data_IF_789135782228
#
_entry.id   IF_789135782228
#
_cell.length_a   1.000
_cell.length_b   1.000
_cell.length_c   1.000
_cell.angle_alpha   90.00
_cell.angle_beta   90.00
_cell.angle_gamma   90.00
#
_symmetry.space_group_name_H-M   'P 1'
#
loop_
_entity.id
_entity.type
_entity.pdbx_description
1 polymer ?
#
# COMPACT_ATOMS: atom_id res chain seq x y z
N UNK A 1 8.52 2.88 -9.10
CA UNK A 1 7.47 3.20 -7.74
C UNK A 1 8.41 2.24 -6.64
N UNK A 2 8.65 3.12 -5.68
CA UNK A 2 9.63 3.02 -4.25
C UNK A 2 8.73 1.97 -3.44
N UNK A 3 8.95 0.89 -3.14
CA UNK A 3 8.40 -0.12 -1.88
C UNK A 3 9.15 0.20 -0.64
N UNK A 4 8.47 0.15 0.10
CA UNK A 4 8.95 -0.19 1.54
C UNK A 4 8.77 -1.13 2.62
N UNK A 5 9.67 -1.49 3.18
CA UNK A 5 9.51 -2.84 4.22
C UNK A 5 8.88 -2.49 5.43
N UNK A 6 7.85 -3.03 6.28
CA UNK A 6 7.31 -2.93 7.40
C UNK A 6 7.55 -4.55 8.52
N UNK A 7 7.56 -4.20 9.21
CA UNK A 7 7.23 -5.55 10.00
C UNK A 7 5.51 -5.75 10.83
N UNK A 8 4.95 -4.09 10.40
CA UNK A 8 3.54 -4.39 10.98
C UNK A 8 2.58 -4.72 9.88
N UNK A 9 1.93 -5.26 10.27
CA UNK A 9 0.59 -5.57 9.66
C UNK A 9 0.03 -4.00 8.89
N UNK A 10 0.60 -3.59 7.58
CA UNK A 10 0.05 -2.58 6.30
C UNK A 10 -1.26 -2.78 5.52
N UNK A 11 -2.18 -2.75 5.80
CA UNK A 11 -3.27 -2.89 4.49
C UNK A 11 -3.71 -1.91 3.66
N UNK A 12 -3.95 -2.25 2.14
CA UNK A 12 -4.11 -0.89 1.19
C UNK A 12 -5.26 -0.46 2.09
N UNK A 13 -5.24 0.98 1.58
CA UNK A 13 -6.05 1.72 1.77
C UNK A 13 -5.62 2.72 3.09
N UNK A 14 -5.04 1.80 4.09
CA UNK A 14 -4.32 2.41 5.52
C UNK A 14 -3.76 4.09 5.04
N UNK A 15 -3.66 4.81 5.69
CA UNK A 15 -3.64 6.68 5.45
C UNK A 15 -2.96 6.61 7.49
N UNK A 16 -1.85 7.38 7.49
CA UNK A 16 -0.95 7.73 8.43
C UNK A 16 0.20 9.53 8.15
N UNK A 17 1.21 8.91 8.75
CA UNK A 17 2.58 9.77 8.69
C UNK A 17 3.46 8.96 9.48
N UNK A 18 4.46 9.12 8.58
CA UNK A 18 5.62 8.35 8.45
C UNK A 18 6.43 9.14 9.51
N UNK A 19 6.50 8.23 10.53
CA UNK A 19 7.61 8.80 11.77
C UNK A 19 9.35 9.51 11.60
N UNK A 20 10.14 10.14 12.30
CA UNK A 20 11.45 10.42 12.20
C UNK A 20 12.26 8.73 11.51
N UNK A 21 11.48 7.54 12.46
CA UNK A 21 12.54 6.50 11.88
C UNK A 21 12.42 5.82 10.91
N UNK A 22 11.05 6.38 9.62
CA UNK A 22 10.98 6.01 9.09
C UNK A 22 9.95 4.15 9.07
N UNK A 23 9.21 4.45 9.98
CA UNK A 23 7.77 3.38 10.18
C UNK A 23 6.79 4.31 10.00
N UNK A 24 6.04 3.59 9.61
CA UNK A 24 4.50 3.91 9.04
C UNK A 24 3.90 3.92 10.72
N UNK A 25 3.07 5.06 10.73
CA UNK A 25 2.04 4.89 11.64
C UNK A 25 0.77 5.17 11.44
N UNK A 26 0.00 4.20 11.35
CA UNK A 26 -1.67 3.88 10.40
C UNK A 26 -2.65 4.67 11.37
N UNK A 27 -3.04 5.66 10.90
CA UNK A 27 -4.13 6.49 11.71
C UNK A 27 -5.42 6.12 11.39
N UNK A 28 -6.05 5.21 10.13
CA UNK A 28 -7.25 5.02 9.66
C UNK A 28 -6.73 4.44 8.61
N UNK A 29 -7.94 4.34 7.55
CA UNK A 29 -7.70 3.29 6.59
C UNK A 29 -9.02 3.60 5.83
N UNK A 30 -8.74 3.95 4.23
CA UNK A 30 -9.85 4.88 3.41
C UNK A 30 -11.25 4.33 3.30
N UNK A 31 -10.74 2.52 3.01
CA UNK A 31 -11.97 1.64 2.68
C UNK A 31 -12.51 1.71 4.38
N UNK A 32 -12.40 1.92 5.23
CA UNK A 32 -12.95 1.67 6.90
C UNK A 32 -13.91 3.08 6.38
N UNK A 33 -13.02 4.34 6.55
CA UNK A 33 -14.25 5.40 6.46
C UNK A 33 -15.20 5.45 4.99
N UNK A 34 -14.77 5.13 4.14
CA UNK A 34 -15.29 4.65 2.71
C UNK A 34 -16.85 3.40 2.81
N UNK A 35 -16.90 2.54 4.01
CA UNK A 35 -17.85 1.50 4.53
C UNK A 35 -18.74 2.33 4.90
N UNK A 36 -18.82 3.78 5.47
CA UNK A 36 -19.87 4.93 4.94
C UNK A 36 -20.27 4.97 3.87
N UNK A 37 -19.49 4.63 2.73
CA UNK A 37 -20.22 4.56 1.51
C UNK A 37 -20.30 3.48 0.41
N UNK A 38 -20.88 2.44 0.63
CA UNK A 38 -20.70 1.18 -0.13
C UNK A 38 -20.35 0.88 -1.47
N UNK A 39 -18.94 0.38 -1.20
CA UNK A 39 -18.20 0.78 -2.65
C UNK A 39 -17.08 -0.95 -2.70
N UNK A 40 -17.33 -1.55 -3.73
CA UNK A 40 -17.15 -3.00 -4.32
C UNK A 40 -15.86 -3.02 -4.66
N UNK A 41 -14.99 -3.82 -4.28
CA UNK A 41 -13.60 -4.37 -4.15
C UNK A 41 -13.48 -5.71 -5.67
N UNK A 42 -12.49 -4.78 -6.68
CA UNK A 42 -12.29 -5.83 -7.59
C UNK A 42 -10.69 -6.04 -7.29
N UNK A 43 -10.60 -6.87 -7.65
CA UNK A 43 -8.93 -8.22 -7.51
C UNK A 43 -8.28 -7.62 -9.03
N UNK A 44 -6.89 -7.26 -9.20
CA UNK A 44 -6.45 -7.89 -10.28
C UNK A 44 -4.56 -8.55 -10.12
N UNK A 45 -4.38 -9.37 -10.50
CA UNK A 45 -2.89 -9.85 -10.49
C UNK A 45 -1.55 -8.96 -11.22
N UNK A 46 -0.42 -8.99 -10.16
CA UNK A 46 0.13 -7.52 -10.77
C UNK A 46 2.13 -8.31 -10.10
N UNK A 47 3.00 -8.17 -11.24
CA UNK A 47 4.26 -8.05 -10.75
C UNK A 47 5.13 -7.07 -10.30
N UNK A 48 5.98 -7.28 -9.49
CA UNK A 48 7.01 -5.95 -8.83
C UNK A 48 8.86 -6.33 -9.63
N UNK A 49 9.40 -5.34 -9.35
CA UNK A 49 10.80 -5.55 -10.25
C UNK A 49 11.44 -4.87 -8.98
N UNK A 50 12.50 -5.12 -8.37
CA UNK A 50 13.47 -4.38 -7.30
C UNK A 50 14.61 -3.99 -7.99
N UNK A 51 14.55 -3.07 -6.61
CA UNK A 51 15.95 -1.81 -6.88
C UNK A 51 17.11 -2.24 -6.59
N UNK A 52 18.14 -3.58 -6.26
CA UNK A 52 19.16 -3.69 -6.55
C UNK A 52 19.95 -4.62 -7.63
N UNK A 53 20.71 -4.16 -8.80
CA UNK A 53 21.03 -5.07 -9.36
C UNK A 53 21.22 -6.60 -9.09
N UNK A 54 21.78 -6.40 -7.85
CA UNK A 54 22.79 -8.22 -7.95
C UNK A 54 21.89 -8.96 -6.72
N UNK A 55 20.93 -8.31 -6.22
CA UNK A 55 20.30 -9.22 -5.24
C UNK A 55 18.82 -9.04 -5.68
N UNK A 56 18.38 -10.37 -6.29
CA UNK A 56 16.80 -10.65 -6.40
C UNK A 56 16.71 -11.77 -5.54
N UNK A 57 15.88 -11.01 -4.00
CA UNK A 57 15.10 -11.77 -3.51
C UNK A 57 13.96 -12.46 -4.25
N UNK A 58 13.70 -13.76 -4.64
CA UNK A 58 12.96 -14.51 -5.09
C UNK A 58 11.96 -14.58 -4.29
N UNK A 59 10.97 -13.47 -4.34
CA UNK A 59 9.53 -13.49 -3.45
C UNK A 59 8.91 -15.15 -3.61
N UNK A 60 8.76 -15.74 -2.92
CA UNK A 60 7.74 -16.94 -3.10
C UNK A 60 6.29 -16.33 -3.33
N UNK A 61 5.20 -16.66 -3.97
CA UNK A 61 4.14 -15.86 -4.52
C UNK A 61 3.47 -14.56 -4.18
N UNK A 62 4.48 -13.48 -4.45
CA UNK A 62 3.67 -12.05 -3.75
C UNK A 62 2.48 -12.01 -4.16
N UNK A 63 1.61 -11.73 -3.51
CA UNK A 63 0.26 -11.33 -3.43
C UNK A 63 0.12 -9.56 -3.45
N UNK A 64 0.37 -9.19 -4.77
CA UNK A 64 0.26 -7.86 -4.89
C UNK A 64 -1.41 -7.00 -5.14
N UNK A 65 -1.79 -6.16 -4.24
CA UNK A 65 -2.54 -5.82 -4.34
C UNK A 65 -2.51 -4.11 -4.55
N UNK A 66 -3.25 -3.39 -5.32
CA UNK A 66 -2.96 -1.68 -4.91
C UNK A 66 -4.43 -1.22 -5.24
N UNK A 67 -4.64 0.41 -5.03
CA UNK A 67 -5.96 0.53 -5.06
C UNK A 67 -5.74 1.22 -6.72
N UNK A 68 -7.62 1.33 -7.32
CA UNK A 68 -8.22 1.51 -8.31
C UNK A 68 -7.15 2.89 -9.16
N UNK A 69 -6.96 2.52 -10.33
CA UNK A 69 -6.17 4.21 -11.29
C UNK A 69 -7.20 4.46 -12.10
N UNK A 70 -8.97 4.24 -11.24
CA UNK A 70 -9.47 5.17 -12.26
C UNK A 70 -10.35 6.47 -12.34
N UNK A 71 -10.69 7.28 -13.14
CA UNK A 71 -10.94 8.91 -12.71
C UNK A 71 -12.20 9.00 -11.53
N UNK A 72 -12.99 7.43 -11.34
CA UNK A 72 -13.88 7.53 -9.78
C UNK A 72 -13.26 7.53 -9.03
N UNK A 73 -12.29 6.69 -8.75
CA UNK A 73 -11.06 6.62 -7.75
C UNK A 73 -10.44 8.05 -7.35
N UNK A 74 -9.64 8.43 -8.45
CA UNK A 74 -9.05 9.87 -8.50
C UNK A 74 -10.20 10.57 -7.45
N UNK A 75 -11.45 10.54 -8.25
CA UNK A 75 -12.64 11.56 -7.65
C UNK A 75 -12.63 11.74 -6.49
N UNK A 76 -13.27 10.29 -5.59
CA UNK A 76 -13.19 10.11 -4.72
C UNK A 76 -12.14 10.41 -3.72
N UNK A 77 -10.62 10.35 -4.01
CA UNK A 77 -9.30 11.01 -3.70
C UNK A 77 -9.45 11.56 -3.25
N UNK A 78 -9.85 12.90 -4.09
CA UNK A 78 -10.22 13.98 -4.48
C UNK A 78 -10.94 14.54 -3.19
N UNK A 79 -12.34 14.41 -2.70
CA UNK A 79 -13.70 14.24 -2.01
C UNK A 79 -12.94 14.25 -0.46
N UNK A 80 -11.85 12.85 -0.57
CA UNK A 80 -11.33 12.71 0.45
C UNK A 80 -9.73 13.32 0.89
N UNK A 81 -9.45 14.21 0.23
CA UNK A 81 -8.01 15.48 0.28
C UNK A 81 -8.14 15.69 1.28
N UNK A 82 -8.92 16.45 2.05
CA UNK A 82 -9.01 17.50 3.23
C UNK A 82 -8.76 16.79 4.39
N UNK A 83 -9.11 15.29 4.44
CA UNK A 83 -8.95 14.50 5.73
C UNK A 83 -7.18 13.69 5.75
N UNK A 84 -6.94 13.19 4.30
CA UNK A 84 -5.86 12.76 4.06
C UNK A 84 -4.56 14.03 3.92
N UNK A 85 -5.17 15.17 4.40
CA UNK A 85 -3.85 16.36 4.27
C UNK A 85 -2.56 16.18 5.40
N UNK A 86 -1.50 16.40 4.22
CA UNK A 86 -0.18 16.04 5.36
C UNK A 86 -0.35 14.02 5.83
N UNK A 87 -0.98 13.58 5.28
CA UNK A 87 -0.83 11.89 5.00
C UNK A 87 -0.14 10.91 4.37
N UNK A 88 0.24 10.12 4.34
CA UNK A 88 0.89 9.00 3.21
C UNK A 88 -0.75 8.27 3.20
N UNK A 89 -0.75 7.87 1.75
CA UNK A 89 -1.74 6.89 1.81
C UNK A 89 -1.00 5.45 1.43
N UNK A 90 -1.37 4.50 1.48
CA UNK A 90 -0.92 3.04 1.02
C UNK A 90 -1.66 2.95 -0.43
N UNK A 91 -1.24 3.07 -1.10
CA UNK A 91 -1.51 2.59 -3.03
C UNK A 91 -1.70 1.41 -2.71
N UNK A 92 -0.52 0.60 -2.56
CA UNK A 92 0.09 -0.78 -2.88
C UNK A 92 0.56 -1.65 -1.89
N UNK A 93 0.10 -2.76 -1.73
CA UNK A 93 0.64 -3.83 -0.73
C UNK A 93 1.19 -5.12 -1.30
N UNK A 94 2.80 -5.33 -1.28
CA UNK A 94 3.30 -6.66 -1.50
C UNK A 94 3.01 -7.77 -0.51
N UNK A 95 2.14 -8.51 -0.22
CA UNK A 95 2.40 -9.64 0.74
C UNK A 95 3.10 -10.78 -0.07
N UNK A 96 4.69 -11.11 1.07
CA UNK A 96 5.16 -12.16 0.79
C UNK A 96 4.76 -13.36 1.50
N UNK A 97 4.23 -14.55 1.16
CA UNK A 97 4.31 -15.74 1.93
C UNK A 97 5.57 -16.05 2.84
N UNK A 98 5.39 -16.41 3.86
CA UNK A 98 6.70 -16.84 4.68
C UNK A 98 7.15 -18.05 3.62
N UNK A 99 8.75 -18.00 3.85
CA UNK A 99 9.33 -19.50 3.16
C UNK A 99 9.33 -20.41 3.48
N UNK A 100 8.16 -21.49 2.52
CA UNK A 100 7.88 -23.09 2.95
C UNK A 100 9.22 -23.66 3.97
N UNK A 101 10.68 -23.68 3.35
CA UNK A 101 11.87 -24.00 4.47
C UNK A 101 12.03 -22.99 5.40
N UNK A 102 11.33 -21.93 5.91
CA UNK A 102 11.57 -21.50 6.97
C UNK A 102 10.53 -21.33 7.60
N UNK A 103 9.55 -22.23 8.34
CA UNK A 103 7.95 -21.74 8.62
C UNK A 103 7.88 -21.10 10.13
N UNK A 104 9.64 -20.59 10.44
CA UNK A 104 9.31 -19.66 11.64
C UNK A 104 9.51 -18.02 11.11
N UNK A 105 10.13 -17.93 9.29
CA UNK A 105 9.98 -16.80 8.97
C UNK A 105 8.49 -15.80 9.03
N UNK A 106 8.92 -14.32 9.97
CA UNK A 106 7.69 -13.67 9.83
C UNK A 106 7.18 -13.31 8.24
N UNK A 107 5.40 -13.03 7.79
CA UNK A 107 5.49 -12.79 6.71
C UNK A 107 5.72 -10.79 6.31
N UNK A 108 6.16 -10.98 4.94
CA UNK A 108 7.06 -9.77 4.83
C UNK A 108 6.07 -9.17 3.90
N UNK A 109 5.53 -7.53 4.52
CA UNK A 109 4.70 -7.30 3.92
C UNK A 109 5.47 -5.67 3.51
N UNK A 110 5.25 -5.26 1.88
CA UNK A 110 6.38 -4.20 1.51
C UNK A 110 4.97 -3.10 0.89
N UNK A 111 5.08 -2.10 0.91
CA UNK A 111 4.43 -1.32 0.82
C UNK A 111 4.69 0.11 -0.52
N UNK A 112 3.75 0.71 -1.53
CA UNK A 112 3.86 1.70 -1.72
C UNK A 112 3.28 2.44 -1.36
N UNK A 113 3.49 3.97 -0.80
CA UNK A 113 2.55 5.04 -0.73
C UNK A 113 2.44 5.98 -1.39
N UNK A 114 1.67 6.84 -0.96
CA UNK A 114 1.32 8.23 -2.34
C UNK A 114 0.96 9.27 -1.24
N UNK A 115 1.68 10.67 -1.55
CA UNK A 115 1.18 12.07 -1.05
C UNK A 115 -0.04 12.30 -1.26
N UNK A 116 -0.99 13.14 -1.46
CA UNK A 116 -2.61 13.31 -1.57
C UNK A 116 -1.91 14.54 -2.70
N UNK A 117 -1.00 15.59 -2.31
CA UNK A 117 -0.84 16.88 -3.16
C UNK A 117 -0.08 16.25 -4.40
N UNK A 118 -0.15 14.55 -5.04
CA UNK A 118 0.22 14.62 -5.83
C UNK A 118 -0.97 13.73 -7.09
N UNK A 119 -2.03 13.52 -6.07
CA UNK A 119 -3.09 12.91 -7.12
C UNK A 119 -3.79 13.55 -8.39
N UNK A 120 -3.58 14.91 -7.91
CA UNK A 120 -3.90 15.95 -9.27
C UNK A 120 -3.29 16.40 -10.40
N UNK A 121 -1.80 15.06 -10.64
CA UNK A 121 -0.86 15.40 -11.59
C UNK A 121 -0.53 14.62 -12.45
N UNK A 122 -1.33 13.04 -13.17
CA UNK A 122 -1.38 12.51 -13.67
C UNK A 122 -2.40 12.14 -14.39
#
# INVERSE_FOLDING_TARGET
MRFSYTHDAINLGDYGHVNYSGAFCCQGNLFADLESLSLKREYGIVRAYDCYPDDFEELYKPLYLSLPSNDDFKSLLVSFSTRLVHKYLITGVIQCLPDPRDPCAPTRHWYNVAKPFVWHRN
#
